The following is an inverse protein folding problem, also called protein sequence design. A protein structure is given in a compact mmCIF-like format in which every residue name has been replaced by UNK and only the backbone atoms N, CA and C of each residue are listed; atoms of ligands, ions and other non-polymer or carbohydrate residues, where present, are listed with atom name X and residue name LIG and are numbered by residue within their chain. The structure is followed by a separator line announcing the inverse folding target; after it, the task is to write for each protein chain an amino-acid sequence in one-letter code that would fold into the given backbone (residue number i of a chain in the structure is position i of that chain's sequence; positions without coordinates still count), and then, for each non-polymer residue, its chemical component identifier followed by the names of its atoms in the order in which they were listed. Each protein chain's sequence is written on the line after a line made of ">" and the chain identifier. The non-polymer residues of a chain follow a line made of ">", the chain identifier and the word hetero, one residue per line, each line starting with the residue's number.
data_IF_910539314514
#
_entry.id   IF_910539314514
#
_cell.length_a   1.000
_cell.length_b   1.000
_cell.length_c   1.000
_cell.angle_alpha   90.00
_cell.angle_beta   90.00
_cell.angle_gamma   90.00
#
_symmetry.space_group_name_H-M   'P 1'
#
loop_
_entity.id
_entity.type
_entity.pdbx_description
1 polymer ?
#
# COMPACT_ATOMS: atom_id res chain seq x y z
N UNK A 1 21.92 -9.74 30.82
CA UNK A 1 21.74 -10.43 29.41
C UNK A 1 21.16 -10.12 28.36
N UNK A 2 19.78 -9.77 28.72
CA UNK A 2 19.20 -8.93 27.25
C UNK A 2 20.06 -7.64 26.76
N UNK A 3 20.89 -7.37 27.75
CA UNK A 3 21.41 -6.04 27.12
C UNK A 3 22.90 -6.23 26.30
N UNK A 4 23.16 -7.64 26.28
CA UNK A 4 24.67 -8.14 25.06
C UNK A 4 24.09 -8.51 23.89
N UNK A 5 22.74 -9.04 23.88
CA UNK A 5 22.33 -9.36 22.61
C UNK A 5 22.13 -8.41 21.90
N UNK A 6 21.60 -6.96 22.67
CA UNK A 6 21.36 -5.59 21.91
C UNK A 6 22.81 -5.05 21.11
N UNK A 7 23.50 -5.22 21.89
CA UNK A 7 25.04 -4.95 22.15
C UNK A 7 25.77 -5.33 20.69
N UNK A 8 25.51 -7.12 20.59
CA UNK A 8 26.07 -7.68 19.71
C UNK A 8 25.69 -7.52 18.35
N UNK A 9 23.74 -6.58 18.51
CA UNK A 9 23.19 -7.03 16.78
C UNK A 9 23.99 -5.28 16.41
N UNK A 10 23.95 -4.74 17.42
CA UNK A 10 24.31 -3.28 17.19
C UNK A 10 26.21 -2.95 17.05
N UNK A 11 26.79 -4.05 17.27
CA UNK A 11 28.47 -4.01 17.13
C UNK A 11 28.42 -4.94 15.65
N UNK A 12 27.75 -5.48 15.25
CA UNK A 12 27.79 -6.12 13.55
C UNK A 12 26.84 -5.57 12.43
N UNK A 13 27.48 -4.96 11.79
CA UNK A 13 26.95 -4.04 10.44
C UNK A 13 26.86 -5.06 9.76
N UNK A 14 27.51 -6.27 9.94
CA UNK A 14 27.40 -7.32 8.50
C UNK A 14 26.16 -8.44 8.99
N UNK A 15 25.67 -8.41 10.35
CA UNK A 15 23.89 -8.86 10.56
C UNK A 15 22.85 -8.88 9.60
N UNK A 16 23.32 -7.62 8.63
CA UNK A 16 22.06 -6.72 8.33
C UNK A 16 22.54 -7.41 6.62
N UNK A 17 22.50 -8.67 6.03
CA UNK A 17 22.43 -8.83 5.05
C UNK A 17 22.75 -10.32 4.86
N UNK A 18 22.59 -11.21 5.76
CA UNK A 18 22.60 -12.47 5.88
C UNK A 18 21.38 -13.21 6.30
N UNK A 19 20.71 -14.00 5.46
CA UNK A 19 19.44 -15.30 5.76
C UNK A 19 20.00 -15.83 7.04
N UNK A 20 19.22 -16.16 7.58
CA UNK A 20 18.98 -16.85 8.68
C UNK A 20 18.04 -17.89 9.38
N UNK A 21 19.06 -19.07 9.10
CA UNK A 21 17.92 -20.44 9.35
C UNK A 21 17.11 -20.57 10.57
N UNK A 22 16.02 -21.17 10.55
CA UNK A 22 15.44 -20.64 11.60
C UNK A 22 14.31 -21.87 12.01
N UNK A 23 14.31 -22.64 13.04
CA UNK A 23 12.95 -23.64 13.01
C UNK A 23 11.32 -22.74 13.69
N UNK A 24 10.30 -23.23 12.94
CA UNK A 24 9.34 -22.87 13.32
C UNK A 24 8.69 -23.41 14.67
N UNK A 25 8.69 -22.71 16.29
CA UNK A 25 8.18 -23.69 17.18
C UNK A 25 6.83 -23.14 17.59
N UNK A 26 5.86 -22.21 16.57
CA UNK A 26 4.51 -22.15 16.61
C UNK A 26 4.52 -21.15 15.47
N UNK A 27 2.90 -21.34 15.36
CA UNK A 27 2.53 -20.11 14.08
C UNK A 27 0.89 -20.21 14.59
N UNK A 28 0.52 -18.74 15.10
CA UNK A 28 -0.73 -18.68 15.05
C UNK A 28 -1.52 -17.46 15.14
N UNK A 29 -2.71 -16.95 15.45
CA UNK A 29 -3.40 -15.51 15.37
C UNK A 29 -2.62 -14.89 16.28
N UNK A 30 -1.57 -15.14 16.75
CA UNK A 30 -0.72 -14.02 17.78
C UNK A 30 0.36 -13.66 16.75
N UNK A 31 1.01 -14.31 16.02
CA UNK A 31 2.20 -14.39 15.04
C UNK A 31 2.96 -15.67 15.01
N UNK A 32 4.20 -15.32 14.70
CA UNK A 32 5.00 -16.23 13.91
C UNK A 32 5.99 -16.93 15.33
N UNK A 33 6.30 -17.89 15.82
CA UNK A 33 7.32 -17.87 16.98
C UNK A 33 8.39 -19.17 15.86
N UNK A 34 9.57 -18.06 16.22
CA UNK A 34 10.65 -18.76 15.66
C UNK A 34 11.69 -19.10 16.45
N UNK A 35 12.77 -19.95 16.14
CA UNK A 35 13.79 -20.18 17.23
C UNK A 35 15.19 -20.10 15.95
N UNK A 36 16.18 -19.16 16.54
CA UNK A 36 17.12 -19.39 15.47
C UNK A 36 18.27 -19.40 16.29
N UNK A 37 19.79 -19.94 16.27
CA UNK A 37 20.63 -19.98 17.09
C UNK A 37 20.54 -20.38 18.81
N UNK A 38 19.58 -20.75 18.84
CA UNK A 38 18.99 -21.41 20.24
C UNK A 38 18.17 -20.45 21.18
N UNK A 39 17.78 -19.30 20.70
CA UNK A 39 16.79 -18.23 21.07
C UNK A 39 15.53 -18.57 20.47
N UNK A 40 14.70 -18.25 21.12
CA UNK A 40 13.39 -17.73 21.04
C UNK A 40 12.27 -16.46 20.73
N UNK A 41 12.02 -15.99 19.57
CA UNK A 41 11.63 -14.89 19.28
C UNK A 41 10.63 -14.88 18.52
N UNK A 42 9.16 -13.72 18.82
CA UNK A 42 8.16 -13.99 18.37
C UNK A 42 8.74 -12.93 16.67
N UNK A 43 8.26 -13.50 15.75
CA UNK A 43 8.45 -12.73 14.12
C UNK A 43 7.09 -12.10 13.70
N UNK A 44 6.89 -11.27 12.99
CA UNK A 44 6.02 -11.11 12.06
C UNK A 44 6.39 -10.65 10.87
N UNK A 45 5.57 -10.95 9.92
CA UNK A 45 6.13 -10.47 8.55
C UNK A 45 6.31 -8.77 8.28
N UNK A 46 7.44 -8.75 7.49
CA UNK A 46 7.33 -7.12 7.38
C UNK A 46 7.05 -6.42 6.61
N UNK A 47 6.00 -5.48 6.88
CA UNK A 47 5.60 -4.48 5.72
C UNK A 47 3.98 -4.92 4.96
N UNK A 48 3.36 -5.76 5.69
CA UNK A 48 2.12 -6.92 4.84
C UNK A 48 1.42 -6.44 5.94
N UNK A 49 0.05 -6.74 5.51
CA UNK A 49 -1.45 -6.44 5.85
C UNK A 49 -2.16 -7.74 5.42
N UNK A 50 -3.29 -8.24 5.55
CA UNK A 50 -3.92 -9.74 5.42
C UNK A 50 -4.91 -9.09 4.57
N UNK A 51 -5.48 -9.94 3.81
CA UNK A 51 -6.78 -8.70 2.92
C UNK A 51 -7.68 -9.49 3.70
N UNK A 52 -7.83 -11.12 4.75
CA UNK A 52 -8.91 -11.43 5.56
C UNK A 52 -7.98 -11.73 6.71
N UNK A 53 -9.37 -12.29 7.71
CA UNK A 53 -8.90 -12.03 8.77
C UNK A 53 -8.30 -13.08 9.35
N UNK A 54 -8.54 -14.63 8.61
CA UNK A 54 -7.44 -15.61 8.65
C UNK A 54 -6.47 -15.64 7.82
N UNK A 55 -5.62 -14.78 7.12
CA UNK A 55 -4.63 -14.73 6.53
C UNK A 55 -3.47 -15.35 7.04
N UNK A 56 -3.77 -15.44 8.30
CA UNK A 56 -2.36 -15.89 8.97
C UNK A 56 -2.40 -17.49 9.13
N UNK A 57 -3.47 -18.04 8.98
CA UNK A 57 -3.55 -19.59 8.37
C UNK A 57 -2.69 -20.02 7.28
N UNK A 58 -2.93 -18.96 6.15
CA UNK A 58 -2.31 -19.61 4.88
C UNK A 58 -0.65 -19.30 5.59
N UNK A 59 -0.26 -18.64 6.16
CA UNK A 59 1.47 -18.45 5.96
C UNK A 59 1.81 -19.57 7.13
N UNK A 60 0.86 -20.00 7.95
CA UNK A 60 1.21 -21.19 8.88
C UNK A 60 1.00 -22.31 8.49
N UNK A 61 0.12 -22.50 7.49
CA UNK A 61 0.57 -24.17 6.35
C UNK A 61 1.26 -24.08 5.29
N UNK A 62 1.77 -22.82 4.80
CA UNK A 62 3.31 -22.86 4.25
C UNK A 62 4.66 -23.29 5.17
N UNK A 63 4.70 -22.65 6.14
CA UNK A 63 5.41 -22.53 7.10
C UNK A 63 5.59 -24.49 7.52
N UNK A 64 4.58 -25.03 8.10
CA UNK A 64 4.19 -26.39 7.61
C UNK A 64 4.48 -27.34 7.16
N UNK A 65 4.35 -26.83 5.80
CA UNK A 65 4.80 -27.99 4.49
C UNK A 65 6.34 -27.56 4.83
N UNK A 66 7.39 -26.88 4.64
CA UNK A 66 8.75 -26.09 4.39
C UNK A 66 9.38 -27.38 4.83
N UNK A 67 10.03 -27.63 4.24
CA UNK A 67 11.54 -28.55 4.53
C UNK A 67 12.60 -27.74 5.40
N UNK A 68 12.87 -26.58 4.79
CA UNK A 68 13.56 -25.49 5.00
C UNK A 68 12.91 -24.15 5.86
N UNK A 69 12.64 -23.52 6.72
CA UNK A 69 12.89 -22.02 6.93
C UNK A 69 13.82 -21.21 7.26
N UNK A 70 14.15 -19.98 6.50
CA UNK A 70 14.84 -18.54 7.31
C UNK A 70 14.39 -17.37 7.00
N UNK A 71 14.72 -16.82 7.47
CA UNK A 71 14.64 -15.20 8.25
C UNK A 71 15.76 -14.15 7.20
N UNK A 72 14.93 -12.91 6.91
CA UNK A 72 15.88 -12.18 7.06
C UNK A 72 15.47 -10.91 7.54
N UNK A 73 16.14 -9.63 7.90
CA UNK A 73 15.36 -8.31 8.71
C UNK A 73 16.32 -7.57 7.63
N UNK A 74 15.40 -6.39 7.71
CA UNK A 74 15.82 -5.06 6.42
C UNK A 74 16.80 -3.66 7.16
N UNK A 75 17.55 -3.96 6.78
CA UNK A 75 18.66 -2.91 7.41
C UNK A 75 17.98 -1.43 7.88
N UNK A 76 16.57 -1.14 7.61
CA UNK A 76 15.90 0.50 7.43
C UNK A 76 14.69 0.18 8.82
N UNK A 77 14.77 -0.74 9.24
CA UNK A 77 13.93 -1.25 10.68
C UNK A 77 14.32 -1.57 11.66
N UNK A 78 13.66 -0.57 12.82
CA UNK A 78 13.92 -1.36 14.22
C UNK A 78 13.72 -2.48 14.62
N UNK A 79 15.00 -3.40 14.94
CA UNK A 79 14.89 -4.49 16.05
C UNK A 79 13.91 -4.22 17.76
N UNK A 80 12.92 -4.40 16.88
CA UNK A 80 11.79 -4.50 18.12
C UNK A 80 11.10 -5.73 18.27
N UNK A 81 10.39 -6.27 19.27
CA UNK A 81 9.56 -7.32 19.42
C UNK A 81 7.56 -6.91 19.16
N UNK A 82 7.09 -7.96 18.41
CA UNK A 82 7.60 -8.61 17.70
C UNK A 82 8.67 -8.31 16.49
N UNK A 83 9.29 -9.34 16.15
CA UNK A 83 10.45 -8.97 14.98
C UNK A 83 10.06 -8.48 13.33
N UNK A 84 9.94 -7.64 13.00
CA UNK A 84 9.90 -7.67 11.73
C UNK A 84 10.81 -8.35 10.71
N UNK A 85 9.98 -9.37 9.83
CA UNK A 85 11.34 -10.33 8.97
C UNK A 85 10.71 -10.74 7.63
N UNK A 86 11.97 -10.56 6.55
CA UNK A 86 11.17 -11.25 5.53
C UNK A 86 11.17 -12.87 5.73
N UNK A 87 10.43 -13.60 5.48
CA UNK A 87 10.21 -14.82 6.01
C UNK A 87 10.56 -15.81 4.65
N UNK A 88 10.91 -17.03 4.56
CA UNK A 88 11.43 -17.43 3.37
C UNK A 88 11.29 -19.42 3.57
N UNK A 89 10.37 -19.50 3.05
CA UNK A 89 10.07 -21.53 3.30
C UNK A 89 10.66 -21.83 1.88
N UNK A 90 11.77 -22.90 2.05
CA UNK A 90 12.52 -23.72 1.19
C UNK A 90 13.06 -22.66 -0.42
N UNK A 91 13.45 -21.86 0.24
CA UNK A 91 14.02 -20.41 -0.79
C UNK A 91 13.16 -19.61 -1.17
N UNK A 92 11.73 -19.95 -1.42
CA UNK A 92 10.84 -19.24 -1.87
C UNK A 92 10.33 -18.14 -0.78
N UNK A 93 10.33 -16.44 -1.04
CA UNK A 93 9.67 -15.78 -0.03
C UNK A 93 8.01 -15.85 -0.16
N UNK A 94 7.43 -15.93 1.29
CA UNK A 94 6.23 -16.34 1.23
C UNK A 94 5.23 -14.79 1.38
N UNK A 95 6.35 -13.28 1.57
CA UNK A 95 5.35 -12.54 1.26
C UNK A 95 5.18 -12.31 -0.52
N UNK A 96 6.11 -12.68 -1.10
CA UNK A 96 5.63 -12.67 -2.22
C UNK A 96 4.67 -13.59 -2.88
N UNK A 97 4.75 -14.75 -2.28
CA UNK A 97 3.36 -15.47 -2.53
C UNK A 97 2.55 -15.21 -2.15
N UNK A 98 2.20 -14.64 -1.04
CA UNK A 98 0.56 -14.09 -0.61
C UNK A 98 0.27 -12.74 -1.41
N UNK A 99 1.00 -11.62 -1.79
CA UNK A 99 0.93 -10.71 -2.69
C UNK A 99 0.14 -11.33 -4.33
N UNK A 100 1.00 -11.86 -4.46
CA UNK A 100 0.50 -12.66 -5.72
C UNK A 100 -0.70 -13.72 -5.36
N UNK A 101 -1.20 -14.11 -4.75
CA UNK A 101 -2.40 -14.61 -3.89
C UNK A 101 -3.45 -13.87 -3.94
N UNK A 102 -3.07 -12.85 -3.75
CA UNK A 102 -4.40 -11.10 -3.26
C UNK A 102 -4.94 -11.92 -1.80
N UNK A 103 -3.57 -12.56 -0.90
CA UNK A 103 -3.65 -12.77 0.18
C UNK A 103 -3.03 -11.68 1.49
N UNK A 104 -2.31 -11.30 0.38
CA UNK A 104 -1.86 -9.84 1.85
C UNK A 104 -1.93 -8.81 0.80
N UNK A 105 -1.33 -7.35 1.14
CA UNK A 105 -1.45 -6.05 0.80
C UNK A 105 0.01 -5.51 1.38
N UNK A 106 0.76 -4.89 0.74
CA UNK A 106 2.31 -3.88 0.92
C UNK A 106 1.10 -2.90 2.16
N UNK A 107 1.70 -2.58 3.23
CA UNK A 107 1.47 -1.97 4.51
C UNK A 107 1.85 -0.25 4.14
N UNK A 108 3.25 0.20 3.98
CA UNK A 108 3.91 0.98 3.36
C UNK A 108 4.44 1.27 1.96
N UNK A 109 5.12 1.80 1.09
CA UNK A 109 5.35 1.81 -0.23
C UNK A 109 6.98 2.59 0.45
N UNK A 110 8.62 2.10 0.77
CA UNK A 110 9.47 2.90 0.31
C UNK A 110 10.62 1.79 -0.07
N UNK A 111 11.13 3.15 -1.06
CA UNK A 111 12.23 2.52 -2.33
C UNK A 111 13.28 2.61 -1.71
N UNK A 112 13.33 2.63 -0.70
CA UNK A 112 14.50 2.14 0.59
C UNK A 112 14.67 0.87 1.23
N UNK A 113 13.68 -0.12 0.96
CA UNK A 113 13.03 -1.12 1.74
C UNK A 113 14.00 -2.12 0.99
N UNK A 114 14.54 -3.52 0.92
CA UNK A 114 15.59 -3.90 0.16
C UNK A 114 14.54 -4.81 -0.58
N UNK A 115 13.23 -5.42 -0.19
CA UNK A 115 12.80 -6.12 -1.36
C UNK A 115 11.37 -5.57 -2.11
N UNK A 116 11.38 -4.04 -1.89
CA UNK A 116 10.24 -3.42 -2.40
C UNK A 116 10.39 -3.46 -3.52
N UNK A 117 11.04 -2.93 -4.72
CA UNK A 117 10.29 -3.82 -5.90
C UNK A 117 10.37 -4.99 -6.58
N UNK A 118 10.33 -5.83 -5.68
CA UNK A 118 10.19 -7.32 -5.87
C UNK A 118 8.58 -7.39 -5.27
N UNK A 119 8.34 -7.28 -4.23
CA UNK A 119 7.24 -7.03 -3.45
C UNK A 119 5.83 -6.30 -4.17
N UNK A 120 6.70 -4.70 -4.72
CA UNK A 120 5.88 -4.39 -5.22
C UNK A 120 5.03 -5.28 -6.43
N UNK A 121 5.92 -5.80 -7.71
CA UNK A 121 5.75 -6.48 -8.38
C UNK A 121 4.88 -7.43 -8.91
N UNK A 122 5.01 -7.68 -7.56
CA UNK A 122 4.43 -9.29 -6.97
C UNK A 122 3.00 -8.57 -6.56
N UNK A 123 2.72 -7.68 -5.69
CA UNK A 123 0.98 -7.10 -5.98
C UNK A 123 0.52 -7.16 -7.31
N UNK A 124 -0.76 -7.63 -7.12
CA UNK A 124 -1.63 -7.65 -8.57
C UNK A 124 -1.72 -5.67 -8.54
N UNK A 125 -1.76 -5.80 -9.62
CA UNK A 125 -2.52 -3.85 -9.50
C UNK A 125 -3.98 -3.39 -8.94
N UNK A 126 -4.16 -2.93 -7.74
CA UNK A 126 -4.84 -2.39 -7.44
C UNK A 126 -5.57 -1.90 -8.08
N UNK A 127 -6.74 -2.27 -8.65
CA UNK A 127 -7.33 -1.16 -9.17
C UNK A 127 -8.21 -0.02 -8.46
N UNK A 128 -6.81 0.69 -8.99
CA UNK A 128 -7.27 2.39 -8.52
C UNK A 128 -7.62 2.83 -9.90
N UNK A 129 -8.73 2.06 -9.93
CA UNK A 129 -9.68 3.34 -10.77
C UNK A 129 -10.64 3.54 -9.70
N UNK A 130 -9.55 5.24 -9.70
CA UNK A 130 -10.67 6.59 -9.30
C UNK A 130 -12.11 6.25 -10.11
N UNK A 131 -12.94 5.91 -9.43
CA UNK A 131 -14.52 5.66 -9.77
C UNK A 131 -14.38 7.07 -10.62
N UNK A 132 -14.41 6.74 -11.90
CA UNK A 132 -14.89 7.07 -13.19
C UNK A 132 -16.42 6.53 -13.11
N UNK A 133 -17.04 6.49 -11.61
CA UNK A 133 -18.15 6.37 -11.64
C UNK A 133 -18.40 7.95 -12.74
N UNK A 134 -19.01 7.34 -13.72
CA UNK A 134 -19.75 8.12 -14.72
C UNK A 134 -19.98 9.25 -14.51
N UNK A 135 -19.55 10.48 -14.99
CA UNK A 135 -20.07 11.71 -15.51
C UNK A 135 -20.92 11.43 -16.61
N UNK A 136 -22.15 10.61 -15.91
CA UNK A 136 -23.23 10.89 -16.35
C UNK A 136 -23.71 12.14 -16.26
N UNK A 137 -22.63 13.22 -16.35
CA UNK A 137 -23.52 14.39 -16.45
C UNK A 137 -24.31 13.59 -18.36
N UNK A 138 -25.23 13.56 -17.77
CA UNK A 138 -26.70 13.91 -18.75
C UNK A 138 -26.36 15.80 -18.73
N UNK A 139 -25.84 16.11 -19.83
CA UNK A 139 -25.58 17.34 -20.04
C UNK A 139 -26.79 18.10 -20.30
N UNK A 140 -27.47 18.31 -19.17
CA UNK A 140 -28.32 19.20 -19.23
C UNK A 140 -28.54 20.29 -19.65
N UNK A 141 -28.41 20.84 -20.56
CA UNK A 141 -27.94 22.10 -21.41
C UNK A 141 -28.03 23.00 -20.33
N UNK A 142 -27.53 23.94 -19.84
CA UNK A 142 -27.66 24.80 -18.28
C UNK A 142 -28.65 25.98 -18.91
N UNK A 143 -29.55 25.51 -19.31
CA UNK A 143 -30.99 26.40 -19.62
C UNK A 143 -30.89 27.55 -19.36
N UNK A 144 -30.40 27.69 -17.78
CA UNK A 144 -30.33 28.69 -17.14
C UNK A 144 -29.72 29.86 -17.22
N UNK A 145 -28.47 29.10 -17.67
CA UNK A 145 -27.38 30.18 -18.16
C UNK A 145 -27.91 30.57 -19.76
N UNK A 146 -28.18 30.24 -20.68
CA UNK A 146 -28.51 30.72 -21.68
C UNK A 146 -29.61 31.73 -21.52
N UNK A 147 -30.77 31.55 -20.65
CA UNK A 147 -31.57 32.53 -20.34
C UNK A 147 -30.74 33.84 -19.81
N UNK A 148 -29.87 33.45 -19.35
CA UNK A 148 -29.19 34.88 -18.69
C UNK A 148 -28.73 35.94 -19.47
N UNK A 149 -27.83 35.05 -20.37
CA UNK A 149 -27.11 35.46 -21.54
C UNK A 149 -27.93 36.11 -22.69
N UNK A 150 -29.26 35.34 -22.77
CA UNK A 150 -29.98 35.82 -23.74
C UNK A 150 -30.52 37.29 -23.28
N UNK A 151 -30.92 37.87 -22.07
CA UNK A 151 -31.53 38.94 -21.06
C UNK A 151 -30.94 39.76 -21.13
N UNK A 152 -29.03 39.41 -21.09
CA UNK A 152 -28.21 40.12 -20.76
C UNK A 152 -28.04 40.86 -22.59
N UNK A 153 -28.16 39.98 -23.48
CA UNK A 153 -27.90 40.74 -24.60
C UNK A 153 -29.04 41.63 -25.36
N UNK A 154 -30.75 41.18 -24.76
CA UNK A 154 -31.56 42.05 -25.14
C UNK A 154 -31.54 43.54 -24.00
N UNK A 155 -31.08 43.42 -23.14
CA UNK A 155 -30.92 44.47 -22.06
C UNK A 155 -29.54 45.46 -22.99
N UNK A 156 -28.62 44.62 -23.74
CA UNK A 156 -27.82 45.73 -23.92
C UNK A 156 -27.99 45.90 -25.44
N UNK A 157 -29.05 45.24 -26.55
CA UNK A 157 -29.70 45.53 -27.56
C UNK A 157 -31.01 46.60 -27.11
N UNK A 158 -31.28 46.36 -26.03
CA UNK A 158 -32.34 48.04 -25.74
C UNK A 158 -31.49 49.29 -25.62
N UNK A 159 -30.29 49.03 -24.72
CA UNK A 159 -29.53 50.21 -24.99
C UNK A 159 -28.95 50.80 -25.87
N UNK A 160 -28.57 50.08 -26.76
CA UNK A 160 -27.73 50.71 -28.18
C UNK A 160 -29.14 51.26 -29.06
N UNK A 161 -30.34 50.67 -29.29
CA UNK A 161 -31.82 51.07 -29.51
C UNK A 161 -31.90 52.55 -29.06
N UNK A 162 -31.98 52.39 -27.50
CA UNK A 162 -32.06 53.73 -27.13
C UNK A 162 -30.91 55.07 -27.71
N UNK A 163 -30.07 54.09 -27.42
CA UNK A 163 -28.45 55.11 -27.61
C UNK A 163 -28.41 55.96 -29.01
N UNK A 164 -28.38 54.93 -29.86
CA UNK A 164 -28.05 54.74 -31.02
C UNK A 164 -29.40 55.41 -32.07
N UNK A 165 -30.39 54.61 -31.62
CA UNK A 165 -31.26 54.66 -32.92
C UNK A 165 -32.12 56.21 -32.40
N UNK A 166 -32.40 56.45 -31.01
CA UNK A 166 -33.19 57.48 -30.50
C UNK A 166 -32.46 58.60 -30.97
N UNK A 167 -30.89 59.13 -30.69
CA UNK A 167 -30.37 59.98 -31.12
C UNK A 167 -30.40 60.10 -32.59
N UNK A 168 -29.91 59.15 -33.00
CA UNK A 168 -30.38 59.12 -34.69
C UNK A 168 -31.53 60.01 -35.46
N UNK A 169 -32.85 59.58 -34.66
CA UNK A 169 -33.88 60.02 -34.97
C UNK A 169 -34.51 61.15 -34.35
N UNK A 170 -33.54 62.16 -33.69
CA UNK A 170 -33.95 63.02 -33.18
C UNK A 170 -33.30 64.60 -33.51
N UNK A 171 -32.56 63.92 -34.87
CA UNK A 171 -31.82 65.32 -35.37
C UNK A 171 -32.56 65.94 -36.57
#
# INVERSE_FOLDING_TARGET
>A
MKLIMILVASLLPFLHETRYEAEVKGCDAQGITLSAEGELFHAELFNMTYTQEEGWQDVCAMLEEADEVSFEVDPEVSLEEPLPVYLFADGEMIQERLLQEGKAVLSIRNPNYRYERQLEAAEPPRQVMADAEASRDARTLPWRSYLVYAAVLALWGALFWQLVWKHRCKR
#
